data_IF_317858278980
#
_entry.id   IF_317858278980
#
_cell.length_a   1.000
_cell.length_b   1.000
_cell.length_c   1.000
_cell.angle_alpha   90.00
_cell.angle_beta   90.00
_cell.angle_gamma   90.00
#
_symmetry.space_group_name_H-M   'P 1'
#
loop_
_entity.id
_entity.type
_entity.pdbx_description
1 polymer ?
#
# COMPACT_ATOMS: atom_id res chain seq x y z
N UNK A 1 19.69 -14.08 -9.76
CA UNK A 1 19.84 -12.31 -9.85
C UNK A 1 19.04 -11.30 -9.03
N UNK A 2 19.25 -11.58 -7.59
CA UNK A 2 18.43 -10.36 -7.04
C UNK A 2 18.55 -8.78 -7.73
N UNK A 3 17.28 -8.81 -8.17
CA UNK A 3 16.77 -7.16 -8.49
C UNK A 3 16.89 -6.51 -7.26
N UNK A 4 18.15 -5.22 -8.40
CA UNK A 4 18.38 -4.31 -6.71
C UNK A 4 16.77 -3.23 -6.95
N UNK A 5 16.22 -3.08 -5.72
CA UNK A 5 14.94 -2.64 -5.52
C UNK A 5 15.33 -1.63 -5.40
N UNK A 6 16.85 -0.71 -4.87
CA UNK A 6 17.06 0.15 -4.63
C UNK A 6 17.04 1.22 -6.14
N UNK A 7 17.68 0.91 -6.98
CA UNK A 7 17.85 1.39 -8.52
C UNK A 7 16.26 2.18 -9.28
N UNK A 8 15.77 0.87 -9.41
CA UNK A 8 14.21 0.74 -9.52
C UNK A 8 13.29 1.56 -8.98
N UNK A 9 13.71 2.78 -8.10
CA UNK A 9 13.12 3.18 -6.78
C UNK A 9 11.96 2.88 -5.58
N UNK A 10 12.26 1.61 -5.62
CA UNK A 10 11.35 0.42 -4.84
C UNK A 10 12.29 0.75 -3.28
N UNK A 11 11.43 1.98 -2.79
CA UNK A 11 11.85 2.01 -1.61
C UNK A 11 11.76 0.62 -0.15
N UNK A 12 12.00 -0.22 -0.20
CA UNK A 12 11.90 -1.88 0.41
C UNK A 12 12.28 -1.47 1.90
N UNK A 13 13.14 -0.78 2.29
CA UNK A 13 13.86 -0.53 3.82
C UNK A 13 12.80 -0.66 4.88
N UNK A 14 13.37 -1.04 5.88
CA UNK A 14 12.63 -1.64 7.01
C UNK A 14 12.17 -0.25 7.61
N UNK A 15 10.78 -0.67 7.92
CA UNK A 15 9.79 0.77 8.23
C UNK A 15 10.39 1.31 9.92
N UNK A 16 11.57 0.69 10.54
CA UNK A 16 11.77 0.77 11.51
C UNK A 16 12.46 2.02 11.71
N UNK A 17 12.89 2.50 11.03
CA UNK A 17 13.50 3.79 10.91
C UNK A 17 13.62 5.00 9.98
N UNK A 18 11.64 4.73 9.71
CA UNK A 18 11.16 5.92 8.64
C UNK A 18 10.26 6.53 9.70
N UNK A 19 10.02 8.00 8.80
CA UNK A 19 9.03 8.95 9.34
C UNK A 19 7.44 8.38 8.68
N UNK A 20 6.44 8.93 9.19
CA UNK A 20 5.28 8.78 9.01
C UNK A 20 4.95 8.73 7.49
N UNK A 21 5.58 10.03 6.77
CA UNK A 21 5.78 10.62 5.58
C UNK A 21 6.20 9.92 5.09
N UNK A 22 7.47 9.16 4.97
CA UNK A 22 8.23 7.75 3.87
C UNK A 22 7.53 6.55 3.95
N UNK A 23 6.98 6.09 5.43
CA UNK A 23 6.06 5.16 5.16
C UNK A 23 4.84 5.36 3.84
N UNK A 24 4.41 6.12 4.55
CA UNK A 24 2.71 6.52 3.97
C UNK A 24 3.15 6.77 1.69
N UNK A 25 3.96 7.38 1.81
CA UNK A 25 5.12 7.54 0.61
C UNK A 25 5.47 6.14 -0.14
N UNK A 26 6.20 5.23 0.75
CA UNK A 26 6.28 4.07 0.30
C UNK A 26 5.13 3.32 -0.52
N UNK A 27 3.76 3.19 0.73
CA UNK A 27 3.32 2.24 0.28
C UNK A 27 2.27 2.65 -0.49
N UNK A 28 1.78 4.08 -0.39
CA UNK A 28 0.77 4.90 -2.04
C UNK A 28 2.11 4.37 -2.91
N UNK A 29 3.15 4.61 -3.21
CA UNK A 29 4.03 4.38 -4.37
C UNK A 29 3.68 2.99 -4.79
N UNK A 30 3.77 1.86 -4.10
CA UNK A 30 3.27 0.28 -3.95
C UNK A 30 2.12 0.13 -4.56
N UNK A 31 1.12 0.74 -3.92
CA UNK A 31 0.24 0.84 -4.53
C UNK A 31 0.00 1.23 -6.00
N UNK A 32 0.32 2.07 -6.36
CA UNK A 32 0.41 3.23 -7.68
C UNK A 32 0.89 1.92 -8.70
N UNK A 33 2.32 1.46 -8.21
CA UNK A 33 2.80 0.28 -8.71
C UNK A 33 2.01 -0.71 -9.38
N UNK A 34 0.89 -1.21 -8.75
CA UNK A 34 0.66 -2.64 -8.54
C UNK A 34 -0.53 -1.97 -9.39
N UNK A 35 -1.42 -0.81 -9.58
CA UNK A 35 -2.51 -0.27 -9.89
C UNK A 35 -2.30 0.09 -12.05
N UNK A 36 -0.74 0.03 -11.96
CA UNK A 36 0.14 0.31 -13.17
C UNK A 36 -0.41 -1.02 -13.98
N UNK A 37 0.23 -1.78 -13.34
CA UNK A 37 0.08 -3.19 -13.37
C UNK A 37 -0.57 -3.71 -13.98
N UNK A 38 -1.87 -3.20 -13.08
CA UNK A 38 -3.11 -4.53 -13.50
C UNK A 38 -3.98 -3.28 -13.75
N UNK A 39 -4.03 -2.09 -13.94
CA UNK A 39 -4.85 -1.47 -14.44
C UNK A 39 -4.35 0.12 -15.46
N UNK A 40 -5.44 0.38 -16.73
CA UNK A 40 -4.22 0.81 -17.57
C UNK A 40 -4.54 2.34 -16.96
N UNK A 41 -5.59 3.10 -15.97
CA UNK A 41 -5.64 4.34 -15.93
C UNK A 41 -6.02 4.30 -14.22
N UNK A 42 -5.83 5.19 -13.66
CA UNK A 42 -6.26 5.90 -12.24
C UNK A 42 -7.68 5.75 -12.48
N UNK A 43 -7.86 6.64 -13.36
CA UNK A 43 -10.29 6.82 -13.81
C UNK A 43 -10.43 4.93 -13.93
N UNK A 44 -10.05 4.46 -14.86
CA UNK A 44 -10.34 3.13 -14.73
C UNK A 44 -10.46 2.27 -13.28
N UNK A 45 -9.64 2.39 -12.72
CA UNK A 45 -9.54 2.04 -11.19
C UNK A 45 -10.34 2.46 -10.05
N UNK A 46 -10.54 3.96 -9.99
CA UNK A 46 -11.48 4.83 -9.22
C UNK A 46 -12.67 3.96 -9.54
N UNK A 47 -13.35 4.07 -10.67
CA UNK A 47 -14.61 3.67 -11.02
C UNK A 47 -14.55 2.16 -10.73
N UNK A 48 -13.72 1.02 -11.10
CA UNK A 48 -13.96 -0.48 -10.29
C UNK A 48 -13.90 -0.25 -8.85
N UNK A 49 -13.73 0.23 -7.71
CA UNK A 49 -13.19 0.43 -6.06
C UNK A 49 -14.51 1.30 -6.11
N UNK A 50 -15.45 1.80 -7.07
CA UNK A 50 -16.29 2.37 -6.37
C UNK A 50 -16.39 3.80 -5.82
N UNK A 51 -14.94 4.90 -6.27
CA UNK A 51 -14.02 6.09 -5.62
C UNK A 51 -14.43 6.90 -6.88
N UNK A 52 -14.42 8.33 -6.37
CA UNK A 52 -14.11 9.43 -7.07
C UNK A 52 -12.84 9.28 -7.78
N UNK A 53 -12.80 9.80 -8.73
CA UNK A 53 -11.03 9.70 -9.35
C UNK A 53 -10.38 11.01 -9.20
N UNK A 54 -10.83 12.08 -8.78
CA UNK A 54 -9.88 12.99 -7.54
C UNK A 54 -9.75 11.69 -6.00
N UNK A 55 -10.85 11.27 -5.37
CA UNK A 55 -10.48 11.18 -4.29
C UNK A 55 -8.78 9.69 -4.88
N UNK A 56 -9.04 9.22 -5.56
CA UNK A 56 -7.75 8.01 -5.83
C UNK A 56 -6.70 8.81 -6.45
N UNK A 57 -6.79 9.54 -7.29
CA UNK A 57 -5.69 10.77 -7.77
C UNK A 57 -5.11 11.41 -6.07
N UNK A 58 -5.39 11.81 -5.57
CA UNK A 58 -5.16 12.22 -4.28
C UNK A 58 -4.12 11.14 -3.38
N UNK A 59 -4.96 10.22 -3.59
CA UNK A 59 -4.27 8.95 -2.67
C UNK A 59 -2.82 8.28 -3.29
N UNK A 60 -3.04 8.92 -4.84
CA UNK A 60 -1.57 8.58 -5.48
C UNK A 60 -0.48 9.56 -5.23
N UNK A 61 -1.13 10.42 -5.24
CA UNK A 61 -0.09 12.02 -4.67
C UNK A 61 0.57 12.19 -3.51
N UNK A 62 0.00 11.44 -2.43
CA UNK A 62 -0.06 12.04 -1.50
C UNK A 62 0.41 11.52 -0.48
N UNK A 63 -0.41 9.82 -0.23
CA UNK A 63 -0.86 9.03 0.03
C UNK A 63 -1.60 8.98 1.26
N UNK A 64 -2.69 10.20 1.38
CA UNK A 64 -3.40 10.36 2.03
C UNK A 64 -5.09 9.55 1.56
N UNK A 65 -5.65 8.64 2.44
CA UNK A 65 -7.03 8.34 2.34
C UNK A 65 -7.55 8.22 3.31
N UNK A 66 -8.97 7.94 3.76
CA UNK A 66 -9.61 7.36 4.45
C UNK A 66 -8.88 5.97 4.91
N UNK A 67 -9.15 5.41 5.96
CA UNK A 67 -9.00 3.70 6.17
C UNK A 67 -9.72 3.10 5.45
N UNK A 68 -11.00 3.07 5.45
CA UNK A 68 -11.96 2.78 4.42
C UNK A 68 -11.59 2.96 3.05
N UNK A 69 -10.96 3.69 2.45
CA UNK A 69 -10.84 4.12 1.40
C UNK A 69 -9.52 3.02 0.70
N UNK A 70 -8.63 2.66 2.38
CA UNK A 70 -7.33 1.93 2.11
C UNK A 70 -8.13 0.83 2.00
N UNK A 71 -8.75 0.43 2.57
CA UNK A 71 -9.95 -1.13 2.51
C UNK A 71 -10.08 -1.56 0.90
N UNK A 72 -10.90 -0.41 0.33
CA UNK A 72 -11.64 -0.28 -1.16
C UNK A 72 -10.30 -0.26 -2.04
N UNK A 73 -9.24 0.10 -1.71
CA UNK A 73 -8.28 0.26 -2.80
C UNK A 73 -7.38 -0.86 -2.41
N UNK A 74 -7.27 -1.65 -1.59
CA UNK A 74 -6.74 -2.77 -0.98
C UNK A 74 -7.01 -4.15 -1.35
N UNK A 75 -8.68 -3.85 -1.44
CA UNK A 75 -9.83 -4.97 -2.42
C UNK A 75 -9.62 -4.52 -3.72
N UNK A 76 -9.81 -3.80 -3.96
CA UNK A 76 -10.03 -3.68 -5.95
C UNK A 76 -8.60 -3.90 -6.03
N UNK A 77 -7.37 -3.54 -5.64
CA UNK A 77 -6.65 -3.87 -6.34
C UNK A 77 -6.12 -5.68 -6.45
N UNK A 78 -6.74 -5.99 -5.21
CA UNK A 78 -6.69 -7.78 -4.94
C UNK A 78 -5.43 -7.88 -3.87
N UNK A 79 -5.09 -7.54 -2.62
CA UNK A 79 -4.10 -7.50 -2.02
C UNK A 79 -4.85 -7.61 -0.59
N UNK A 80 -6.13 -8.06 -0.86
CA UNK A 80 -6.62 -8.16 0.83
C UNK A 80 -6.20 -8.74 1.79
N UNK A 81 -5.58 -10.07 1.25
CA UNK A 81 -4.70 -11.11 1.92
C UNK A 81 -3.62 -10.37 3.27
N UNK A 82 -2.88 -9.54 2.80
CA UNK A 82 -1.98 -9.09 3.11
C UNK A 82 -2.49 -7.97 4.50
N UNK A 83 -3.75 -7.68 4.57
CA UNK A 83 -5.05 -6.92 5.48
C UNK A 83 -4.66 -8.25 6.95
N UNK A 84 -4.88 -9.49 6.29
CA UNK A 84 -5.05 -10.48 7.05
C UNK A 84 -4.47 -10.98 8.17
N UNK A 85 -3.34 -10.30 7.77
CA UNK A 85 -2.01 -10.45 8.93
C UNK A 85 -1.65 -9.58 9.20
N UNK A 86 -2.11 -8.31 9.27
CA UNK A 86 -1.78 -7.15 9.77
C UNK A 86 -2.24 -6.92 11.14
N UNK A 87 -0.96 -6.68 11.76
CA UNK A 87 -1.54 -6.78 13.68
C UNK A 87 -1.71 -8.07 14.13
N UNK A 88 -1.32 -9.07 13.57
CA UNK A 88 -1.48 -10.35 14.21
C UNK A 88 0.20 -10.54 14.56
N UNK A 89 0.03 -10.36 16.48
CA UNK A 89 1.67 -11.06 16.59
C UNK A 89 1.58 -12.84 16.80
N UNK A 90 2.54 -13.29 16.09
CA UNK A 90 2.51 -14.72 16.53
C UNK A 90 2.77 -14.26 17.60
N UNK A 91 2.25 -15.55 18.54
CA UNK A 91 2.61 -15.54 20.63
C UNK A 91 4.05 -16.40 20.33
N UNK A 92 4.71 -14.88 20.23
CA UNK A 92 5.89 -15.38 21.10
C UNK A 92 5.46 -15.01 22.40
N UNK A 93 5.02 -16.22 23.16
CA UNK A 93 4.57 -16.07 24.55
C UNK A 93 5.98 -16.38 25.08
N UNK A 94 6.71 -14.87 25.30
CA UNK A 94 7.86 -14.60 26.44
C UNK A 94 7.23 -14.98 27.26
N UNK A 95 7.29 -16.68 27.96
CA UNK A 95 7.83 -16.60 29.57
C UNK A 95 8.13 -16.08 30.06
N UNK A 96 7.93 -14.92 30.94
CA UNK A 96 8.75 -14.08 32.27
C UNK A 96 8.86 -15.16 33.04
N UNK A 97 10.16 -15.74 33.43
CA UNK A 97 10.55 -16.48 34.43
C UNK A 97 11.27 -15.49 35.57
#
# INVERSE_FOLDING_TARGET
>A
MKRNYMEDGFDLDAFEFKTSKEIIKSLSFRVALLRKKRFKSQKIFAEHIGMSFGSYSRFEKTGEVSLRGFISIIKGIGCIDELNTLFLEEENIIEWR
#
